data_IF_217695849176
#
_entry.id   IF_217695849176
#
_cell.length_a   1.000
_cell.length_b   1.000
_cell.length_c   1.000
_cell.angle_alpha   90.00
_cell.angle_beta   90.00
_cell.angle_gamma   90.00
#
_symmetry.space_group_name_H-M   'P 1'
#
loop_
_entity.id
_entity.type
_entity.pdbx_description
1 polymer ?
#
# COMPACT_ATOMS: atom_id res chain seq x y z
N UNK A 1 10.32 -9.78 33.79
CA UNK A 1 9.76 -8.48 33.45
C UNK A 1 9.26 -9.08 31.90
N UNK A 2 7.95 -9.50 31.86
CA UNK A 2 7.45 -9.88 30.61
C UNK A 2 6.80 -8.69 29.54
N UNK A 3 7.36 -8.01 28.38
CA UNK A 3 7.45 -6.77 27.85
C UNK A 3 5.83 -7.08 27.48
N UNK A 4 5.43 -8.24 27.22
CA UNK A 4 3.42 -8.20 26.80
C UNK A 4 2.38 -7.71 27.70
N UNK A 5 3.15 -7.42 29.01
CA UNK A 5 2.21 -7.02 29.70
C UNK A 5 2.05 -5.53 29.82
N UNK A 6 2.97 -4.60 29.07
CA UNK A 6 2.85 -3.02 29.35
C UNK A 6 2.38 -2.29 27.93
N UNK A 7 1.53 -2.91 27.42
CA UNK A 7 1.19 -2.50 26.16
C UNK A 7 -0.18 -2.41 25.75
N UNK A 8 -1.37 -2.07 27.09
CA UNK A 8 -2.34 -1.74 26.94
C UNK A 8 -2.53 -0.31 26.84
N UNK A 9 -1.37 0.05 26.15
CA UNK A 9 -2.01 1.58 25.41
C UNK A 9 -1.97 1.43 24.03
N UNK A 10 -2.97 1.63 23.21
CA UNK A 10 -2.90 1.38 21.98
C UNK A 10 -1.41 2.32 21.12
N UNK A 11 -0.58 1.46 21.27
CA UNK A 11 0.81 1.72 20.50
C UNK A 11 -0.09 1.55 19.10
N UNK A 12 -0.50 2.61 18.24
CA UNK A 12 -0.64 2.37 16.90
C UNK A 12 0.73 2.09 16.09
N UNK A 13 1.30 1.17 16.71
CA UNK A 13 2.66 0.23 16.01
C UNK A 13 2.04 0.45 14.27
N UNK A 14 2.81 1.08 13.37
CA UNK A 14 2.57 1.76 11.80
C UNK A 14 1.75 0.08 11.25
N UNK A 15 0.78 -0.31 11.56
CA UNK A 15 0.09 -1.36 10.87
C UNK A 15 0.59 -1.66 9.28
N UNK A 16 1.50 -2.99 9.28
CA UNK A 16 2.05 -3.39 8.48
C UNK A 16 0.60 -4.24 7.53
N UNK A 17 1.00 -3.81 6.30
CA UNK A 17 -0.55 -4.02 5.34
C UNK A 17 0.58 -4.86 4.74
N UNK A 18 0.10 -5.90 4.21
CA UNK A 18 0.27 -6.96 3.09
C UNK A 18 -0.30 -6.17 1.77
N UNK A 19 0.46 -6.12 1.15
CA UNK A 19 0.97 -5.57 -0.68
C UNK A 19 1.94 -6.89 -1.33
N UNK A 20 1.06 -6.79 -2.35
CA UNK A 20 1.97 -7.53 -3.83
C UNK A 20 2.64 -6.71 -4.21
N UNK A 21 3.65 -7.20 -4.56
CA UNK A 21 5.25 -6.99 -5.51
C UNK A 21 5.22 -8.05 -6.92
N UNK A 22 4.59 -7.42 -7.94
CA UNK A 22 4.76 -8.82 -9.03
C UNK A 22 3.78 -9.79 -8.75
N UNK A 23 4.74 -10.84 -8.26
CA UNK A 23 3.63 -12.35 -8.04
C UNK A 23 4.27 -12.84 -6.54
N UNK A 24 4.89 -11.94 -5.90
CA UNK A 24 5.17 -11.97 -4.16
C UNK A 24 4.02 -11.24 -3.16
N UNK A 25 3.45 -11.40 -1.89
CA UNK A 25 3.41 -10.72 -0.75
C UNK A 25 4.34 -10.12 0.01
N UNK A 26 4.20 -8.99 -0.22
CA UNK A 26 5.17 -8.39 0.97
C UNK A 26 4.88 -7.33 2.36
N UNK A 27 5.05 -7.40 2.87
CA UNK A 27 4.70 -6.03 4.30
C UNK A 27 5.17 -5.01 3.54
N UNK A 28 4.57 -4.06 3.87
CA UNK A 28 4.53 -2.69 3.25
C UNK A 28 4.25 -1.64 4.65
N UNK A 29 4.35 -0.23 5.02
CA UNK A 29 3.60 0.36 5.74
C UNK A 29 2.82 1.65 5.80
N UNK A 30 1.89 1.70 6.54
CA UNK A 30 0.65 2.97 5.86
C UNK A 30 1.41 3.99 6.27
N UNK A 31 1.46 5.14 5.95
CA UNK A 31 1.80 6.37 6.20
C UNK A 31 0.48 7.15 7.38
N UNK A 32 0.52 7.00 8.42
CA UNK A 32 -0.15 7.91 9.35
C UNK A 32 -0.42 9.64 9.24
N UNK A 33 1.02 9.85 9.05
CA UNK A 33 0.72 11.20 8.86
C UNK A 33 1.46 11.74 7.92
N UNK A 34 0.81 13.61 7.74
CA UNK A 34 2.05 14.36 6.73
C UNK A 34 1.17 14.29 5.03
N UNK A 35 1.77 15.15 4.14
CA UNK A 35 1.15 14.93 3.28
C UNK A 35 0.92 14.06 1.99
N UNK A 36 2.07 12.39 2.74
CA UNK A 36 1.40 11.48 1.99
C UNK A 36 0.38 10.35 2.88
N UNK A 37 -0.39 10.76 3.79
CA UNK A 37 -1.16 10.26 4.47
C UNK A 37 -1.82 9.40 4.19
N UNK A 38 -1.99 7.84 4.21
CA UNK A 38 -3.00 7.04 3.90
C UNK A 38 -2.18 6.09 2.20
N UNK A 39 -1.27 6.74 2.33
CA UNK A 39 -0.39 6.03 0.81
C UNK A 39 0.10 4.79 2.25
N UNK A 40 0.06 3.63 1.27
CA UNK A 40 1.18 2.29 1.13
C UNK A 40 2.40 2.73 0.58
N UNK A 41 3.49 2.43 1.36
CA UNK A 41 4.64 2.65 1.25
C UNK A 41 5.64 1.66 1.16
N UNK A 42 6.71 1.32 0.69
CA UNK A 42 7.57 -0.07 0.87
C UNK A 42 9.10 0.81 2.39
N UNK A 43 8.86 1.99 2.23
CA UNK A 43 10.18 2.30 3.45
C UNK A 43 9.45 3.49 3.78
N UNK A 44 9.69 3.25 5.24
CA UNK A 44 8.81 4.23 6.59
C UNK A 44 9.30 5.67 5.81
N UNK A 45 10.49 6.39 5.59
CA UNK A 45 10.94 7.46 5.25
C UNK A 45 10.69 7.99 3.87
N UNK A 46 9.54 7.20 3.21
CA UNK A 46 8.53 7.18 2.31
C UNK A 46 7.63 8.09 2.54
N UNK A 47 7.08 8.16 3.56
CA UNK A 47 6.06 9.10 3.92
C UNK A 47 6.59 10.43 4.36
N UNK A 48 7.42 10.83 4.63
CA UNK A 48 8.16 12.15 4.85
C UNK A 48 8.84 13.17 3.65
N UNK A 49 9.42 12.15 2.65
CA UNK A 49 9.81 12.27 1.59
C UNK A 49 8.50 13.59 0.70
N UNK A 50 9.04 14.60 -0.31
CA UNK A 50 8.93 15.76 -0.97
C UNK A 50 7.96 15.30 -2.14
N UNK A 51 6.63 15.17 -2.63
CA UNK A 51 6.05 15.19 -4.23
C UNK A 51 6.74 15.24 -5.37
N UNK A 52 7.21 14.31 -5.91
CA UNK A 52 7.82 14.44 -7.21
C UNK A 52 6.72 14.96 -8.27
N UNK A 53 6.76 15.73 -8.37
CA UNK A 53 5.66 17.03 -9.18
C UNK A 53 5.65 16.56 -10.76
N UNK A 54 7.06 16.38 -11.42
CA UNK A 54 7.06 16.05 -12.46
C UNK A 54 6.25 14.42 -13.19
N UNK A 55 6.90 13.60 -11.45
CA UNK A 55 6.10 12.19 -12.04
C UNK A 55 4.71 12.43 -12.08
N UNK A 56 3.65 13.72 -11.11
CA UNK A 56 2.64 13.47 -11.12
C UNK A 56 2.06 13.93 -12.20
N UNK A 57 3.20 14.83 -13.20
CA UNK A 57 2.25 15.58 -14.34
C UNK A 57 1.95 14.52 -15.11
N UNK A 58 3.37 13.56 -15.18
CA UNK A 58 3.35 12.74 -16.70
C UNK A 58 2.61 11.66 -15.94
N UNK A 59 1.90 10.97 -14.69
CA UNK A 59 0.99 10.01 -14.52
C UNK A 59 -0.28 10.84 -15.13
N UNK A 60 -0.64 11.96 -14.57
CA UNK A 60 -1.69 12.86 -15.20
C UNK A 60 -2.59 12.33 -16.72
N UNK A 61 -1.39 12.68 -17.28
CA UNK A 61 -1.09 12.62 -19.19
C UNK A 61 -1.62 11.21 -19.30
N UNK A 62 -0.91 10.06 -18.69
CA UNK A 62 -0.91 8.52 -19.11
C UNK A 62 -1.67 8.18 -18.80
N UNK A 63 -3.35 8.75 -17.20
CA UNK A 63 -4.38 8.29 -16.93
C UNK A 63 -5.32 8.56 -18.19
N UNK A 64 -5.09 9.84 -18.78
CA UNK A 64 -5.81 10.18 -19.52
C UNK A 64 -5.97 9.57 -21.04
N UNK A 65 -4.43 9.18 -21.41
CA UNK A 65 -4.55 8.52 -22.73
C UNK A 65 -5.00 6.92 -22.12
N UNK A 66 -4.06 6.52 -21.65
CA UNK A 66 -4.65 4.97 -21.18
C UNK A 66 -5.71 4.37 -20.02
N UNK A 67 -6.01 5.19 -19.51
CA UNK A 67 -6.84 4.72 -18.19
C UNK A 67 -7.74 3.75 -18.34
N UNK A 68 -8.06 3.89 -19.26
CA UNK A 68 -9.21 2.15 -19.09
C UNK A 68 -9.06 1.50 -19.79
N UNK A 69 -7.63 1.27 -20.38
CA UNK A 69 -6.92 0.04 -20.32
C UNK A 69 -5.91 -0.56 -19.58
N UNK A 70 -5.39 0.34 -18.39
CA UNK A 70 -4.84 0.34 -17.77
C UNK A 70 -5.65 -0.64 -16.30
N UNK A 71 -7.00 -0.25 -15.82
CA UNK A 71 -8.20 -0.17 -15.09
C UNK A 71 -8.28 -1.66 -15.45
N UNK A 72 -8.77 -2.16 -17.10
CA UNK A 72 -9.07 -3.70 -17.52
C UNK A 72 -8.06 -4.66 -17.45
N UNK A 73 -6.68 -4.24 -17.02
CA UNK A 73 -5.44 -5.18 -17.11
C UNK A 73 -5.06 -5.28 -15.63
N UNK A 74 -5.68 -4.46 -14.91
CA UNK A 74 -5.53 -4.14 -13.45
C UNK A 74 -6.89 -5.27 -12.74
N UNK A 75 -8.05 -5.44 -13.05
CA UNK A 75 -9.52 -5.92 -12.77
C UNK A 75 -9.20 -7.05 -12.87
N UNK A 76 -8.33 -7.35 -14.54
CA UNK A 76 -7.73 -9.05 -15.19
C UNK A 76 -7.21 -9.78 -13.77
N UNK A 77 -5.85 -9.37 -13.72
CA UNK A 77 -4.85 -9.38 -12.60
C UNK A 77 -5.10 -9.69 -11.23
N UNK A 78 -6.05 -8.68 -10.47
CA UNK A 78 -6.99 -9.01 -9.38
C UNK A 78 -7.59 -10.17 -9.58
N UNK A 79 -8.42 -9.92 -10.34
CA UNK A 79 -9.34 -11.73 -10.55
C UNK A 79 -8.29 -13.48 -10.35
N UNK A 80 -7.39 -12.99 -11.37
CA UNK A 80 -6.38 -14.32 -11.74
C UNK A 80 -5.27 -14.60 -10.58
N UNK A 81 -4.55 -13.53 -10.28
CA UNK A 81 -3.60 -13.77 -9.87
C UNK A 81 -3.82 -14.15 -8.10
N UNK A 82 -2.85 -15.50 -8.02
CA UNK A 82 -2.92 -15.98 -6.75
C UNK A 82 -2.91 -15.15 -5.94
N UNK A 83 -1.55 -14.67 -5.46
CA UNK A 83 -1.16 -13.26 -5.05
C UNK A 83 -2.02 -12.13 -4.40
N UNK A 84 -2.32 -12.22 -5.57
CA UNK A 84 -3.91 -10.91 -5.27
C UNK A 84 -5.12 -11.38 -4.31
N UNK A 85 -5.63 -13.13 -4.82
CA UNK A 85 -6.25 -13.25 -4.48
C UNK A 85 -5.99 -13.39 -2.61
N UNK A 86 -5.08 -14.04 -2.00
CA UNK A 86 -4.78 -13.93 -1.02
C UNK A 86 -4.36 -12.74 -0.20
N UNK A 87 -4.22 -11.61 -0.47
CA UNK A 87 -3.82 -10.23 -0.68
C UNK A 87 -5.37 -9.99 0.09
N UNK A 88 -6.41 -10.36 -0.50
CA UNK A 88 -7.69 -9.89 -0.33
C UNK A 88 -7.95 -10.61 1.40
N UNK A 89 -7.53 -11.76 1.52
CA UNK A 89 -7.62 -12.75 2.53
C UNK A 89 -6.63 -11.82 4.43
N UNK A 90 -5.89 -12.14 3.27
CA UNK A 90 -5.06 -11.07 4.75
C UNK A 90 -5.22 -10.34 5.21
N UNK A 91 -5.50 -8.84 4.52
CA UNK A 91 -6.40 -7.78 4.81
C UNK A 91 -7.23 -7.84 5.63
N UNK A 92 -8.08 -8.69 5.51
CA UNK A 92 -9.35 -8.74 6.62
C UNK A 92 -9.68 -8.52 7.97
N UNK A 93 -9.81 -7.55 8.46
CA UNK A 93 -9.99 -7.18 10.00
C UNK A 93 -10.70 -8.62 10.43
N UNK A 94 -9.99 -9.16 11.35
CA UNK A 94 -10.46 -10.03 12.31
C UNK A 94 -11.36 -9.03 12.96
#
# INVERSE_FOLDING_TARGET
MNLNELDNSTVVEAQLIWARKGNKLTRKYRCVVGQRRGRIVSKPGQCSAPINLKARLTLKKTKARMGKRMARKAQRTKRFNPASKALKRLNRRR
#
